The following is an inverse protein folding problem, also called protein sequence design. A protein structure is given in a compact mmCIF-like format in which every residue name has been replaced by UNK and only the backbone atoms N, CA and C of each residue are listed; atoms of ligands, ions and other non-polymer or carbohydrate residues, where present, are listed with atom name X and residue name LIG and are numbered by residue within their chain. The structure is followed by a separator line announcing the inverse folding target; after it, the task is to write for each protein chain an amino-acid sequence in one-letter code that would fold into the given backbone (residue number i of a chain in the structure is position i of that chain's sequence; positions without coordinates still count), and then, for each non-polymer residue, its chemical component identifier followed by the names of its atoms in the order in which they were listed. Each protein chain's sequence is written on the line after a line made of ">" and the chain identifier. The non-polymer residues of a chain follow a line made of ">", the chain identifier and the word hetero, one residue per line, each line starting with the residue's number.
data_IF_178867924850
#
_entry.id   IF_178867924850
#
_cell.length_a   1.000
_cell.length_b   1.000
_cell.length_c   1.000
_cell.angle_alpha   90.00
_cell.angle_beta   90.00
_cell.angle_gamma   90.00
#
_symmetry.space_group_name_H-M   'P 1'
#
loop_
_entity.id
_entity.type
_entity.pdbx_description
1 polymer ?
#
# COMPACT_ATOMS: atom_id res chain seq x y z
N UNK A 1 -28.29 -22.35 -20.90
CA UNK A 1 -27.71 -21.80 -19.46
C UNK A 1 -27.04 -20.23 -19.82
N UNK A 2 -27.61 -19.33 -18.98
CA UNK A 2 -27.33 -17.85 -19.70
C UNK A 2 -25.65 -17.35 -18.23
N UNK A 3 -24.52 -18.71 -18.40
CA UNK A 3 -23.95 -18.02 -17.59
C UNK A 3 -23.13 -16.41 -17.86
N UNK A 4 -22.83 -15.43 -16.80
CA UNK A 4 -22.01 -14.77 -16.81
C UNK A 4 -20.91 -14.30 -17.78
N UNK A 5 -20.91 -13.64 -18.67
CA UNK A 5 -19.35 -13.31 -19.44
C UNK A 5 -17.98 -13.75 -18.75
N UNK A 6 -17.31 -13.72 -19.32
CA UNK A 6 -15.54 -13.75 -18.56
C UNK A 6 -15.36 -12.28 -18.81
N UNK A 7 -15.04 -11.38 -17.56
CA UNK A 7 -14.30 -10.67 -17.36
C UNK A 7 -13.43 -10.75 -16.70
N UNK A 8 -12.94 -9.17 -15.97
CA UNK A 8 -11.82 -8.93 -15.28
C UNK A 8 -11.57 -9.76 -13.48
N UNK A 9 -12.76 -9.65 -13.30
CA UNK A 9 -12.72 -10.29 -11.95
C UNK A 9 -13.28 -11.78 -11.64
N UNK A 10 -14.15 -12.31 -12.52
CA UNK A 10 -15.09 -13.74 -12.13
C UNK A 10 -14.24 -14.77 -12.80
N UNK A 11 -12.66 -14.40 -13.13
CA UNK A 11 -12.30 -15.56 -14.25
C UNK A 11 -12.40 -17.49 -13.78
N UNK A 12 -12.12 -17.43 -12.10
CA UNK A 12 -11.99 -18.60 -11.37
C UNK A 12 -13.63 -19.36 -11.49
N UNK A 13 -14.43 -18.51 -11.76
CA UNK A 13 -16.16 -18.78 -11.38
C UNK A 13 -16.04 -19.39 -13.08
N UNK A 14 -15.87 -17.93 -14.18
CA UNK A 14 -16.04 -18.46 -15.54
C UNK A 14 -15.13 -20.04 -15.56
N UNK A 15 -14.12 -20.28 -15.54
CA UNK A 15 -13.67 -21.03 -15.88
C UNK A 15 -14.57 -22.68 -15.17
N UNK A 16 -14.65 -22.35 -14.15
CA UNK A 16 -15.39 -23.54 -13.39
C UNK A 16 -16.56 -24.27 -14.42
N UNK A 17 -17.28 -22.65 -14.19
CA UNK A 17 -18.79 -22.15 -15.28
C UNK A 17 -18.62 -23.03 -16.62
N UNK A 18 -17.40 -22.88 -17.21
CA UNK A 18 -17.22 -23.43 -18.56
C UNK A 18 -16.78 -24.64 -18.92
N UNK A 19 -16.09 -25.54 -17.80
CA UNK A 19 -15.21 -26.68 -18.31
C UNK A 19 -16.77 -27.60 -17.37
N UNK A 20 -17.64 -27.28 -16.90
CA UNK A 20 -18.53 -28.20 -16.49
C UNK A 20 -19.47 -28.07 -17.81
N UNK A 21 -19.87 -27.16 -18.44
CA UNK A 21 -20.33 -27.33 -19.88
C UNK A 21 -19.98 -28.08 -20.92
N UNK A 22 -18.61 -27.99 -20.75
CA UNK A 22 -17.88 -28.60 -21.68
C UNK A 22 -17.70 -30.06 -21.63
N UNK A 23 -17.89 -30.49 -20.06
CA UNK A 23 -17.45 -31.66 -19.93
C UNK A 23 -19.11 -32.47 -20.09
N UNK A 24 -20.01 -31.45 -19.65
CA UNK A 24 -21.48 -31.96 -20.12
C UNK A 24 -22.11 -32.32 -21.88
N UNK A 25 -21.00 -31.58 -22.85
CA UNK A 25 -21.00 -31.64 -23.91
C UNK A 25 -19.62 -32.71 -24.57
N UNK A 26 -19.29 -33.29 -23.81
CA UNK A 26 -18.14 -34.26 -24.44
C UNK A 26 -17.22 -33.57 -24.79
N UNK A 27 -16.65 -32.34 -24.83
CA UNK A 27 -15.86 -31.19 -25.29
C UNK A 27 -14.66 -30.86 -24.17
N UNK A 28 -14.38 -31.20 -23.38
CA UNK A 28 -13.14 -31.24 -22.41
C UNK A 28 -12.04 -31.27 -22.47
N UNK A 29 -12.25 -32.73 -23.11
CA UNK A 29 -10.73 -33.50 -23.60
C UNK A 29 -9.96 -33.04 -25.27
N UNK A 30 -11.06 -32.05 -25.87
CA UNK A 30 -10.62 -31.70 -26.54
C UNK A 30 -9.91 -30.27 -26.32
N UNK A 31 -10.39 -29.60 -26.11
CA UNK A 31 -9.98 -28.04 -24.88
C UNK A 31 -8.61 -28.60 -23.99
N UNK A 32 -8.83 -29.26 -23.25
CA UNK A 32 -7.29 -29.52 -22.90
C UNK A 32 -6.60 -30.32 -23.44
N UNK A 33 -6.54 -30.87 -24.36
CA UNK A 33 -6.04 -31.31 -25.31
C UNK A 33 -5.55 -32.85 -25.30
N UNK A 34 -5.93 -33.01 -24.08
CA UNK A 34 -6.00 -34.74 -24.14
C UNK A 34 -5.90 -35.48 -25.40
N UNK A 35 -7.38 -35.12 -26.20
CA UNK A 35 -7.60 -35.95 -27.50
C UNK A 35 -7.78 -34.60 -28.42
N UNK A 36 -5.85 -34.62 -29.79
CA UNK A 36 -5.31 -34.47 -30.59
C UNK A 36 -6.68 -35.11 -31.65
N UNK A 37 -6.26 -33.95 -32.90
CA UNK A 37 -7.13 -34.52 -34.22
C UNK A 37 -6.10 -35.73 -34.46
N UNK A 38 -6.98 -36.99 -35.13
CA UNK A 38 -6.51 -38.02 -35.41
C UNK A 38 -5.53 -37.80 -36.82
N UNK A 39 -4.83 -37.97 -37.26
CA UNK A 39 -4.46 -37.98 -38.50
C UNK A 39 -5.01 -38.59 -39.99
N UNK A 40 -5.18 -39.99 -39.75
CA UNK A 40 -5.47 -40.86 -41.13
C UNK A 40 -7.02 -41.32 -41.05
N UNK A 41 -7.76 -41.00 -40.41
CA UNK A 41 -9.33 -41.73 -40.42
C UNK A 41 -10.40 -40.36 -40.09
N UNK A 42 -10.63 -40.52 -41.85
CA UNK A 42 -11.47 -39.17 -42.01
C UNK A 42 -12.92 -39.13 -41.26
N UNK A 43 -13.24 -40.02 -40.97
CA UNK A 43 -14.21 -40.22 -39.72
C UNK A 43 -14.19 -39.92 -38.34
N UNK A 44 -13.11 -39.81 -37.66
CA UNK A 44 -12.22 -39.39 -36.57
C UNK A 44 -11.81 -38.07 -36.67
N UNK A 45 -11.53 -37.50 -37.68
CA UNK A 45 -11.08 -36.31 -38.43
C UNK A 45 -12.38 -35.41 -37.83
N UNK A 46 -13.22 -35.74 -38.65
CA UNK A 46 -14.61 -35.27 -38.90
C UNK A 46 -15.42 -35.02 -37.55
N UNK A 47 -15.75 -36.20 -36.38
CA UNK A 47 -15.52 -36.19 -35.24
C UNK A 47 -14.79 -35.25 -34.55
N UNK A 48 -13.58 -35.17 -34.46
CA UNK A 48 -12.47 -34.39 -33.47
C UNK A 48 -13.35 -33.12 -33.81
N UNK A 49 -13.51 -32.54 -35.01
CA UNK A 49 -13.57 -30.99 -35.92
C UNK A 49 -15.11 -30.86 -35.12
N UNK A 50 -15.73 -31.92 -35.09
CA UNK A 50 -17.01 -31.15 -34.78
C UNK A 50 -17.06 -30.88 -33.22
N UNK A 51 -16.07 -31.59 -32.43
CA UNK A 51 -16.30 -31.44 -31.13
C UNK A 51 -15.74 -29.76 -30.70
N UNK A 52 -14.19 -30.10 -31.58
CA UNK A 52 -14.04 -28.50 -31.39
C UNK A 52 -14.74 -27.20 -32.08
N UNK A 53 -15.50 -27.53 -32.68
CA UNK A 53 -16.22 -26.81 -33.22
C UNK A 53 -16.95 -26.29 -32.13
N UNK A 54 -17.62 -26.99 -31.41
CA UNK A 54 -19.18 -27.08 -30.18
C UNK A 54 -18.34 -26.26 -29.69
N UNK A 55 -16.69 -26.48 -28.76
CA UNK A 55 -15.74 -26.42 -28.23
C UNK A 55 -15.86 -24.71 -27.94
N UNK A 56 -15.36 -24.65 -29.21
CA UNK A 56 -15.18 -22.95 -29.65
C UNK A 56 -15.94 -22.12 -29.73
N UNK A 57 -17.67 -22.49 -30.02
CA UNK A 57 -18.62 -21.85 -29.98
C UNK A 57 -19.13 -22.01 -28.43
N UNK A 58 -18.79 -22.82 -27.77
CA UNK A 58 -19.39 -22.37 -26.06
C UNK A 58 -18.28 -21.42 -25.66
N UNK A 59 -17.22 -21.60 -25.58
CA UNK A 59 -15.83 -20.55 -25.29
C UNK A 59 -16.27 -18.88 -25.83
N UNK A 60 -15.91 -18.98 -27.19
CA UNK A 60 -16.56 -17.62 -27.51
C UNK A 60 -18.19 -17.17 -27.48
N UNK A 61 -18.63 -17.54 -26.75
CA UNK A 61 -20.12 -17.04 -26.81
C UNK A 61 -20.28 -16.18 -25.28
N UNK A 62 -19.57 -17.16 -24.44
CA UNK A 62 -19.06 -16.89 -22.88
C UNK A 62 -17.80 -15.58 -22.60
N UNK A 63 -17.44 -15.03 -23.65
CA UNK A 63 -16.48 -14.04 -23.41
C UNK A 63 -17.30 -12.53 -23.71
N UNK A 64 -16.39 -11.24 -23.09
CA UNK A 64 -16.81 -10.47 -23.31
C UNK A 64 -15.94 -9.98 -24.52
N UNK A 65 -16.11 -8.84 -24.88
CA UNK A 65 -15.42 -8.11 -26.29
C UNK A 65 -14.14 -8.26 -26.25
N UNK A 66 -13.72 -7.53 -25.07
CA UNK A 66 -11.80 -7.82 -24.71
C UNK A 66 -11.40 -9.07 -25.00
N UNK A 67 -11.92 -9.80 -24.46
CA UNK A 67 -11.33 -11.76 -24.13
C UNK A 67 -11.88 -11.96 -25.70
N UNK A 68 -12.60 -11.72 -26.38
CA UNK A 68 -13.51 -11.91 -28.13
C UNK A 68 -12.21 -11.81 -28.54
N UNK A 69 -11.40 -10.28 -28.80
CA UNK A 69 -10.54 -10.18 -29.39
C UNK A 69 -9.14 -10.80 -29.21
N UNK A 70 -8.71 -11.11 -28.74
CA UNK A 70 -7.72 -12.14 -28.11
C UNK A 70 -7.70 -13.33 -28.46
N UNK A 71 -9.06 -13.52 -29.14
CA UNK A 71 -8.98 -15.30 -29.08
C UNK A 71 -9.51 -15.33 -30.70
N UNK A 72 -9.55 -14.16 -31.79
CA UNK A 72 -10.25 -14.33 -33.22
C UNK A 72 -9.27 -15.30 -34.09
N UNK A 73 -8.17 -14.61 -33.76
CA UNK A 73 -6.99 -15.88 -34.65
C UNK A 73 -6.67 -17.00 -34.38
N UNK A 74 -7.36 -17.71 -33.00
CA UNK A 74 -7.05 -18.97 -32.67
C UNK A 74 -8.09 -19.98 -33.49
N UNK A 75 -7.28 -21.03 -33.94
CA UNK A 75 -7.80 -22.24 -34.65
C UNK A 75 -8.46 -23.19 -33.86
N UNK A 76 -8.20 -23.36 -32.64
CA UNK A 76 -8.71 -24.81 -31.96
C UNK A 76 -9.17 -23.85 -30.62
N UNK A 77 -10.52 -25.14 -30.06
CA UNK A 77 -10.80 -24.11 -28.59
C UNK A 77 -9.68 -24.40 -27.44
N UNK A 78 -8.45 -25.49 -27.75
CA UNK A 78 -7.08 -25.41 -27.38
C UNK A 78 -6.35 -24.48 -27.09
N UNK A 79 -5.98 -23.67 -28.37
CA UNK A 79 -5.52 -21.99 -28.67
C UNK A 79 -6.39 -20.98 -27.84
N UNK A 80 -8.04 -21.36 -27.77
CA UNK A 80 -8.44 -20.42 -27.63
C UNK A 80 -8.36 -20.08 -25.77
N UNK A 81 -8.45 -21.51 -25.22
CA UNK A 81 -8.58 -21.86 -23.59
C UNK A 81 -7.39 -21.27 -23.09
N UNK A 82 -5.91 -21.37 -24.02
CA UNK A 82 -4.64 -21.37 -24.02
C UNK A 82 -4.29 -19.80 -24.01
N UNK A 83 -4.32 -18.76 -24.69
CA UNK A 83 -5.25 -17.94 -24.87
C UNK A 83 -5.53 -16.87 -23.65
N UNK A 84 -6.86 -17.13 -23.04
CA UNK A 84 -7.75 -17.05 -21.99
C UNK A 84 -6.56 -16.66 -20.70
N UNK A 85 -6.34 -18.16 -20.65
CA UNK A 85 -4.81 -18.27 -19.16
C UNK A 85 -4.15 -17.63 -19.31
N UNK A 86 -3.47 -17.33 -21.13
CA UNK A 86 -1.98 -16.51 -21.02
C UNK A 86 -2.26 -14.46 -20.42
N UNK A 87 -3.76 -14.37 -21.30
CA UNK A 87 -4.26 -13.07 -20.39
C UNK A 87 -4.53 -13.13 -18.94
N UNK A 88 -4.87 -14.10 -18.32
CA UNK A 88 -4.79 -13.50 -17.24
C UNK A 88 -3.47 -14.23 -16.02
N UNK A 89 -2.74 -14.88 -16.58
CA UNK A 89 -1.57 -15.11 -16.68
C UNK A 89 -0.93 -13.81 -16.41
N UNK A 90 -0.51 -13.11 -17.47
CA UNK A 90 -0.14 -11.90 -17.91
C UNK A 90 -0.61 -10.55 -16.73
N UNK A 91 -1.75 -10.51 -16.68
CA UNK A 91 -2.55 -9.82 -15.65
C UNK A 91 -1.58 -9.82 -14.22
N UNK A 92 -1.47 -10.77 -13.89
CA UNK A 92 -1.11 -11.92 -12.39
C UNK A 92 0.13 -10.81 -12.21
N UNK A 93 1.00 -11.29 -13.39
CA UNK A 93 2.11 -11.22 -13.51
C UNK A 93 2.55 -9.64 -13.42
N UNK A 94 1.50 -8.88 -14.05
CA UNK A 94 2.01 -7.46 -14.41
C UNK A 94 1.59 -6.79 -12.77
N UNK A 95 0.14 -7.26 -12.54
CA UNK A 95 0.06 -7.13 -10.90
C UNK A 95 0.98 -7.03 -9.88
N UNK A 96 1.36 -8.03 -9.89
CA UNK A 96 2.93 -8.33 -9.22
C UNK A 96 3.79 -7.31 -9.01
N UNK A 97 4.27 -7.13 -10.28
CA UNK A 97 5.67 -6.26 -11.12
C UNK A 97 5.01 -5.08 -10.26
N UNK A 98 3.76 -4.44 -10.65
CA UNK A 98 3.46 -3.49 -9.89
C UNK A 98 3.74 -3.21 -8.51
N UNK A 99 3.23 -4.10 -7.54
CA UNK A 99 3.13 -4.20 -6.03
C UNK A 99 4.31 -4.05 -5.71
N UNK A 100 5.63 -4.48 -6.43
CA UNK A 100 6.77 -4.44 -6.09
C UNK A 100 7.18 -3.57 -6.23
N UNK A 101 6.85 -2.70 -7.12
CA UNK A 101 7.33 -1.51 -7.61
C UNK A 101 6.77 -0.69 -6.40
N UNK A 102 5.55 -0.40 -5.95
CA UNK A 102 4.95 0.63 -5.41
C UNK A 102 5.65 -0.10 -3.65
N UNK A 103 5.70 -0.97 -3.41
CA UNK A 103 6.64 -1.44 -2.60
C UNK A 103 8.49 -0.82 -2.23
N UNK A 104 8.69 -1.07 -2.95
CA UNK A 104 10.18 -0.70 -3.44
C UNK A 104 10.31 1.10 -3.48
N UNK A 105 9.30 1.22 -4.16
CA UNK A 105 9.27 3.43 -3.97
C UNK A 105 8.51 3.69 -2.76
N UNK A 106 7.44 3.21 -2.03
CA UNK A 106 6.95 3.29 -0.98
C UNK A 106 8.17 4.02 -0.10
N UNK A 107 7.54 5.57 0.13
CA UNK A 107 8.75 5.56 1.43
C UNK A 107 7.93 7.07 2.53
N UNK A 108 9.11 7.37 3.57
CA UNK A 108 7.91 8.18 4.63
C UNK A 108 8.75 9.71 3.31
N UNK A 109 6.85 10.69 3.56
CA UNK A 109 6.30 11.73 3.05
C UNK A 109 6.39 12.52 4.17
N UNK A 110 6.44 14.06 3.67
CA UNK A 110 6.35 15.17 4.38
C UNK A 110 5.17 15.14 4.68
N UNK A 111 4.87 15.11 6.38
CA UNK A 111 3.42 15.31 7.26
C UNK A 111 2.91 14.24 7.49
N UNK A 112 3.55 12.67 7.33
CA UNK A 112 3.37 10.99 7.82
C UNK A 112 3.77 11.44 9.38
N UNK A 113 3.15 10.62 10.38
CA UNK A 113 3.28 10.03 11.42
C UNK A 113 3.90 8.44 11.48
N UNK A 114 4.40 7.80 12.12
CA UNK A 114 5.15 6.21 12.35
C UNK A 114 3.43 5.87 12.04
N UNK A 115 2.31 5.81 13.10
CA UNK A 115 1.04 4.88 12.64
C UNK A 115 0.69 4.92 11.17
N UNK A 116 0.24 6.43 10.62
CA UNK A 116 0.25 6.26 9.00
C UNK A 116 1.29 5.85 8.20
N UNK A 117 2.31 6.08 8.48
CA UNK A 117 3.26 5.53 7.73
C UNK A 117 3.35 3.59 7.40
N UNK A 118 3.29 3.32 8.69
CA UNK A 118 3.40 1.83 8.62
C UNK A 118 1.63 1.38 8.52
N UNK A 119 0.72 2.19 8.71
CA UNK A 119 -0.67 1.71 7.66
C UNK A 119 -0.54 1.40 6.82
N UNK A 120 0.29 2.67 5.35
CA UNK A 120 0.10 2.79 3.94
C UNK A 120 1.31 1.56 3.87
N UNK A 121 2.06 1.06 4.54
CA UNK A 121 3.11 0.13 4.40
C UNK A 121 2.56 -1.88 4.76
N UNK A 122 1.29 -1.50 5.13
CA UNK A 122 0.66 -2.55 5.58
C UNK A 122 -0.14 -2.70 4.57
N UNK A 123 -0.93 -1.83 3.83
CA UNK A 123 -1.69 -2.17 2.70
C UNK A 123 -0.95 -2.31 1.52
N UNK A 124 0.21 -2.15 1.01
CA UNK A 124 0.72 -2.86 0.03
C UNK A 124 1.46 -4.10 0.49
N UNK A 125 1.97 -4.29 1.56
CA UNK A 125 2.47 -5.54 2.14
C UNK A 125 0.72 -6.36 1.80
N UNK A 126 -0.02 -6.29 2.49
CA UNK A 126 -1.73 -7.25 2.01
C UNK A 126 -1.89 -7.02 0.74
N UNK A 127 -1.83 -6.21 -0.48
CA UNK A 127 -2.10 -6.58 -1.67
C UNK A 127 -0.69 -7.41 -2.17
N UNK A 128 0.30 -7.60 -1.39
CA UNK A 128 1.54 -8.62 -1.92
C UNK A 128 1.22 -10.18 -1.60
N UNK A 129 0.44 -10.03 -0.85
CA UNK A 129 0.66 -11.43 -0.41
C UNK A 129 -1.33 -11.62 -0.63
N UNK A 130 -2.04 -11.18 -0.97
CA UNK A 130 -2.62 -11.46 -1.79
C UNK A 130 -2.85 -11.86 -3.20
N UNK A 131 -1.40 -11.43 -4.17
CA UNK A 131 -0.82 -11.63 -4.96
C UNK A 131 -0.10 -13.02 -4.64
N UNK A 132 -0.10 -13.76 -3.86
CA UNK A 132 0.99 -14.74 -3.24
C UNK A 132 2.27 -14.75 -3.09
N UNK A 133 2.37 -13.69 -2.98
CA UNK A 133 4.34 -12.80 -2.42
C UNK A 133 3.88 -12.95 -1.49
N UNK A 134 5.01 -13.37 -0.78
CA UNK A 134 5.25 -13.65 0.65
C UNK A 134 6.41 -12.87 1.05
N UNK A 135 6.28 -12.01 1.87
CA UNK A 135 7.37 -11.29 2.64
C UNK A 135 7.99 -11.74 3.77
N UNK A 136 9.25 -12.22 4.18
CA UNK A 136 10.03 -12.26 5.30
C UNK A 136 9.81 -10.75 6.31
N UNK A 137 9.47 -11.12 7.78
CA UNK A 137 9.66 -9.67 8.76
C UNK A 137 10.75 -9.09 8.51
N UNK A 138 11.61 -9.84 8.43
CA UNK A 138 12.97 -8.86 8.35
C UNK A 138 13.37 -8.08 6.65
N UNK A 139 12.37 -8.36 5.47
CA UNK A 139 12.48 -7.49 4.54
C UNK A 139 11.40 -6.35 5.02
N UNK A 140 10.66 -6.61 5.64
CA UNK A 140 9.86 -5.25 5.72
C UNK A 140 10.23 -4.26 7.23
N UNK A 141 10.20 -4.94 8.13
CA UNK A 141 11.30 -4.36 8.80
C UNK A 141 12.91 -3.68 8.43
N UNK A 142 13.40 -4.10 7.52
CA UNK A 142 14.69 -3.22 6.66
C UNK A 142 13.80 -2.41 6.49
N UNK A 143 12.96 -2.54 5.36
CA UNK A 143 12.33 -1.47 4.88
C UNK A 143 11.23 -0.16 5.59
N UNK A 144 11.09 -0.39 6.59
CA UNK A 144 10.50 0.48 7.93
C UNK A 144 11.84 1.52 7.88
N UNK A 145 13.12 0.72 8.81
CA UNK A 145 14.28 1.41 9.26
C UNK A 145 15.02 2.56 7.93
N UNK A 146 14.96 1.67 6.98
CA UNK A 146 15.39 2.29 5.89
C UNK A 146 14.99 3.95 5.34
N UNK A 147 13.28 3.53 5.27
CA UNK A 147 12.66 4.34 5.11
C UNK A 147 12.42 5.89 5.89
N UNK A 148 12.79 5.20 7.38
CA UNK A 148 12.33 6.22 8.39
C UNK A 148 13.09 8.18 8.32
N UNK A 149 12.81 8.68 8.41
CA UNK A 149 13.24 10.27 8.06
C UNK A 149 14.39 10.32 9.03
N UNK A 150 15.16 11.96 8.96
CA UNK A 150 16.40 12.17 9.29
C UNK A 150 15.97 12.18 11.06
N UNK A 151 14.80 12.83 11.70
CA UNK A 151 14.17 12.77 12.77
C UNK A 151 14.31 11.30 13.62
N UNK A 152 14.40 10.39 12.93
CA UNK A 152 15.05 9.11 13.65
C UNK A 152 16.33 8.13 13.33
N UNK A 153 17.32 9.61 13.13
CA UNK A 153 18.56 8.98 12.96
C UNK A 153 18.93 8.11 14.35
N UNK A 154 18.92 8.57 15.46
CA UNK A 154 19.18 8.28 17.04
C UNK A 154 18.54 6.87 17.31
N UNK A 155 17.04 6.85 16.38
CA UNK A 155 16.60 5.45 16.60
C UNK A 155 17.54 4.29 15.85
N UNK A 156 17.72 4.81 14.69
CA UNK A 156 18.04 4.09 13.43
C UNK A 156 19.56 3.38 14.05
N UNK A 157 20.04 4.27 14.54
CA UNK A 157 21.57 3.79 14.93
C UNK A 157 21.69 3.11 16.40
N UNK A 158 20.56 3.28 16.89
CA UNK A 158 20.43 2.46 18.47
C UNK A 158 20.05 1.10 17.90
N UNK A 159 19.06 1.24 16.80
CA UNK A 159 18.04 -0.39 16.01
C UNK A 159 19.55 -1.10 15.49
N UNK A 160 20.36 -0.55 14.62
CA UNK A 160 21.55 -1.37 14.01
C UNK A 160 22.88 -2.01 15.33
N UNK A 161 22.87 -0.92 16.55
CA UNK A 161 23.65 -1.60 17.14
C UNK A 161 22.98 -2.89 18.00
N UNK A 162 21.60 -2.69 18.34
CA UNK A 162 21.11 -3.64 19.56
C UNK A 162 19.95 -4.76 18.86
N UNK A 163 19.96 -4.86 17.62
CA UNK A 163 18.69 -5.23 16.98
C UNK A 163 18.93 -6.93 17.40
N UNK A 164 17.62 -6.81 17.83
CA UNK A 164 17.36 -8.43 18.34
C UNK A 164 17.14 -9.71 17.50
N UNK A 165 17.48 -10.65 17.42
CA UNK A 165 18.08 -12.05 16.76
C UNK A 165 16.65 -12.56 16.19
N UNK A 166 15.32 -12.07 17.00
CA UNK A 166 13.96 -12.30 16.19
C UNK A 166 13.47 -11.09 16.46
N UNK A 167 13.02 -10.03 15.86
CA UNK A 167 12.19 -8.71 15.47
C UNK A 167 10.81 -9.08 14.79
N UNK A 168 9.89 -8.85 15.74
CA UNK A 168 8.25 -8.68 15.10
C UNK A 168 8.07 -6.94 14.11
N UNK A 169 7.25 -7.03 13.66
CA UNK A 169 7.17 -5.96 13.16
C UNK A 169 6.31 -5.02 14.17
N UNK A 170 5.75 -5.55 15.21
CA UNK A 170 5.06 -4.95 15.97
C UNK A 170 5.73 -4.81 17.20
N UNK A 171 6.88 -5.06 17.21
CA UNK A 171 8.41 -4.26 18.11
C UNK A 171 8.81 -3.23 17.92
N UNK A 172 8.37 -3.62 16.91
CA UNK A 172 9.39 -2.27 15.66
C UNK A 172 8.40 -0.88 16.09
N UNK A 173 7.18 -1.38 15.67
CA UNK A 173 6.44 -0.45 15.79
C UNK A 173 6.08 0.34 16.89
N UNK A 174 5.79 -0.21 18.05
CA UNK A 174 6.00 -0.32 19.42
C UNK A 174 7.18 0.57 19.79
N UNK A 175 8.63 0.32 19.28
CA UNK A 175 9.45 1.18 19.78
C UNK A 175 9.53 2.86 19.15
N UNK A 176 9.11 2.21 17.90
CA UNK A 176 9.12 3.66 17.25
C UNK A 176 7.59 4.51 17.48
N UNK A 177 6.54 4.28 17.71
CA UNK A 177 5.44 4.83 18.40
C UNK A 177 5.85 5.48 19.55
N UNK A 178 6.73 5.12 20.54
CA UNK A 178 7.25 5.83 21.56
C UNK A 178 8.03 6.87 21.59
N UNK A 179 9.38 6.44 20.82
CA UNK A 179 10.60 7.20 20.14
C UNK A 179 9.40 8.48 19.36
N UNK A 180 8.47 8.68 19.08
CA UNK A 180 8.12 9.72 18.51
C UNK A 180 7.23 10.63 19.76
N UNK A 181 6.85 9.67 20.92
CA UNK A 181 5.76 10.67 21.71
C UNK A 181 7.12 11.12 22.02
N UNK A 182 7.94 10.20 22.73
CA UNK A 182 8.97 10.80 23.48
C UNK A 182 9.58 12.52 23.06
N UNK A 183 9.97 12.60 21.13
CA UNK A 183 10.08 13.67 20.69
C UNK A 183 9.13 14.59 20.69
N UNK A 184 8.04 14.54 20.47
CA UNK A 184 6.49 15.30 20.82
C UNK A 184 6.78 16.26 22.56
N UNK A 185 7.15 15.05 23.33
CA UNK A 185 7.14 15.93 24.69
C UNK A 185 8.33 16.44 25.16
N UNK A 186 9.67 16.36 24.55
CA UNK A 186 10.37 17.17 24.07
C UNK A 186 10.51 18.37 23.60
N UNK A 187 9.96 18.02 22.65
CA UNK A 187 9.56 19.27 21.32
C UNK A 187 8.67 20.69 22.31
N UNK A 188 7.68 20.49 23.29
CA UNK A 188 6.54 20.89 23.80
C UNK A 188 7.26 21.81 24.93
N UNK A 189 8.21 20.94 25.34
CA UNK A 189 9.31 21.08 26.98
C UNK A 189 10.09 22.28 26.62
N UNK A 190 10.58 22.46 25.39
CA UNK A 190 11.71 23.15 24.78
C UNK A 190 10.97 24.34 24.14
N UNK A 191 9.71 24.22 23.91
CA UNK A 191 8.74 25.65 23.46
C UNK A 191 8.37 26.27 24.99
N UNK A 192 8.02 26.05 25.52
CA UNK A 192 7.89 26.11 26.84
C UNK A 192 8.62 26.54 27.61
N UNK A 193 9.98 26.36 27.53
CA UNK A 193 10.94 27.23 28.45
C UNK A 193 11.60 28.07 27.55
N UNK A 194 11.29 27.89 26.15
CA UNK A 194 11.55 29.62 25.31
C UNK A 194 10.45 30.55 25.56
N UNK A 195 9.17 30.19 26.22
CA UNK A 195 8.26 31.02 26.23
C UNK A 195 8.49 31.76 27.60
N UNK A 196 8.81 31.16 28.43
CA UNK A 196 9.57 31.58 29.93
C UNK A 196 10.71 32.19 29.56
N UNK A 197 12.02 32.04 28.80
CA UNK A 197 13.00 33.09 28.46
C UNK A 197 12.85 33.96 28.21
N UNK A 198 11.52 34.42 26.96
CA UNK A 198 11.10 35.46 26.46
C UNK A 198 10.35 36.28 27.62
N UNK A 199 9.63 35.79 28.56
CA UNK A 199 9.35 36.56 29.55
C UNK A 199 9.74 36.87 30.22
N UNK A 200 11.09 36.52 30.46
CA UNK A 200 12.28 37.16 31.48
C UNK A 200 13.76 37.91 30.61
N UNK A 201 12.88 39.06 29.65
CA UNK A 201 13.40 40.35 29.44
C UNK A 201 13.34 40.63 30.84
N UNK A 202 13.54 40.38 31.43
CA UNK A 202 14.15 42.16 32.51
C UNK A 202 14.57 42.60 31.87
N UNK A 203 14.13 44.12 31.62
CA UNK A 203 14.44 45.21 31.43
C UNK A 203 15.65 45.68 32.54
N UNK A 204 16.73 45.73 32.30
CA UNK A 204 18.12 45.94 33.39
C UNK A 204 17.95 47.04 32.88
N UNK A 205 16.95 47.56 34.06
CA UNK A 205 17.04 48.76 34.73
C UNK A 205 18.06 49.65 35.54
N UNK A 206 18.67 49.60 35.01
CA UNK A 206 19.88 50.53 35.62
C UNK A 206 19.27 51.59 36.61
N UNK A 207 19.90 51.49 37.73
CA UNK A 207 19.05 52.76 39.03
C UNK A 207 19.69 53.83 38.40
N UNK A 208 18.92 54.77 37.19
CA UNK A 208 18.65 55.67 37.23
C UNK A 208 17.62 56.63 38.25
N UNK A 209 18.45 57.23 39.13
CA UNK A 209 17.44 57.96 40.18
C UNK A 209 16.71 59.48 39.31
N UNK A 210 15.88 58.55 38.67
CA UNK A 210 14.71 60.55 38.28
C UNK A 210 13.47 59.55 37.71
N UNK A 211 12.25 59.63 38.91
CA UNK A 211 11.31 59.41 38.12
C UNK A 211 10.29 60.43 38.63
N UNK A 212 9.52 61.75 38.48
CA UNK A 212 8.18 61.92 38.27
C UNK A 212 7.86 62.62 39.66
N UNK A 213 8.02 63.86 40.02
CA UNK A 213 7.03 64.41 41.21
C UNK A 213 5.86 64.13 40.85
N UNK A 214 5.38 63.73 41.82
CA UNK A 214 3.72 63.33 41.54
C UNK A 214 3.47 64.92 41.95
N UNK A 215 2.06 65.35 41.72
CA UNK A 215 1.84 66.29 41.93
C UNK A 215 0.81 65.82 43.19
N UNK A 216 1.91 66.65 44.02
CA UNK A 216 0.96 66.30 45.48
C UNK A 216 1.38 67.37 46.61
N UNK A 217 0.16 68.81 46.50
CA UNK A 217 0.14 69.26 47.16
C UNK A 217 0.02 69.11 48.89
N UNK A 218 1.02 70.12 49.53
CA UNK A 218 1.28 70.25 50.95
C UNK A 218 -0.06 70.83 51.41
N UNK A 219 -0.36 69.96 52.78
CA UNK A 219 -1.72 70.19 53.51
C UNK A 219 -1.79 71.80 53.99
N UNK A 220 -0.18 72.32 54.60
CA UNK A 220 -0.34 73.32 55.14
C UNK A 220 -0.07 74.33 54.31
N UNK A 221 0.27 74.64 53.31
CA UNK A 221 0.86 75.45 52.36
C UNK A 221 0.08 75.28 50.71
N UNK A 222 -0.28 74.29 50.32
CA UNK A 222 -0.67 74.61 49.24
C UNK A 222 -0.15 74.29 48.22
N UNK A 223 1.14 74.43 48.06
CA UNK A 223 2.50 74.17 47.40
C UNK A 223 2.80 72.67 46.81
N UNK A 224 2.88 72.94 45.78
CA UNK A 224 3.51 71.18 44.82
C UNK A 224 4.98 71.02 45.21
N UNK A 225 4.89 69.39 45.66
CA UNK A 225 6.45 68.97 45.21
C UNK A 225 6.21 68.43 46.98
N UNK A 226 6.08 68.44 48.23
CA UNK A 226 6.24 67.81 49.16
C UNK A 226 4.92 67.74 50.23
N UNK A 227 5.35 66.83 51.18
CA UNK A 227 4.16 66.59 51.93
C UNK A 227 5.24 66.94 53.46
N UNK A 228 4.24 67.56 54.26
CA UNK A 228 4.38 67.65 55.34
C UNK A 228 2.72 67.69 56.33
#
# INVERSE_FOLDING_TARGET
>A
MKSEKLNGENYSRWKFEIEAVLEARDCLDVVSGETTCPQKDESEIKAWKKRNALARSIISRSLDDFHHAFTRSCKTSKEMMNCIVRIKEQATVSSKLLVSSEFHAYTWKPGMNVASFIAGLNVIVNKMQSLQIELDDEIIIGKVIRSLPSAFDSFQQSWRLSAPKTVTLSDLTSQLLACESDQLCRSMQAVSIGEALVGKRTISKELNENSKKRNIECWNCKKKGHIR
#
